data_IF_819846758786
#
_entry.id   IF_819846758786
#
_cell.length_a   1.000
_cell.length_b   1.000
_cell.length_c   1.000
_cell.angle_alpha   90.00
_cell.angle_beta   90.00
_cell.angle_gamma   90.00
#
_symmetry.space_group_name_H-M   'P 1'
#
loop_
_entity.id
_entity.type
_entity.pdbx_description
1 polymer ?
#
# COMPACT_ATOMS: atom_id res chain seq x y z
N UNK A 1 -3.99 49.64 -5.39
CA UNK A 1 -4.63 48.74 -4.67
C UNK A 1 -4.27 46.89 -5.20
N UNK A 2 -4.83 47.20 -6.84
CA UNK A 2 -4.63 45.84 -7.98
C UNK A 2 -3.18 45.41 -7.97
N UNK A 3 -2.43 46.61 -8.13
CA UNK A 3 -0.81 46.10 -8.41
C UNK A 3 -0.42 45.30 -7.19
N UNK A 4 -1.02 45.67 -6.12
CA UNK A 4 -0.34 44.89 -4.91
C UNK A 4 -0.54 43.60 -4.99
N UNK A 5 -1.97 43.49 -5.55
CA UNK A 5 -2.31 41.55 -5.22
C UNK A 5 -1.73 41.18 -6.61
N UNK A 6 -1.63 41.73 -7.62
CA UNK A 6 -0.98 40.74 -8.72
C UNK A 6 0.59 40.24 -8.02
N UNK A 7 1.28 41.26 -7.54
CA UNK A 7 2.87 40.86 -6.78
C UNK A 7 2.55 39.64 -5.78
N UNK A 8 1.58 40.08 -5.43
CA UNK A 8 1.62 39.26 -3.67
C UNK A 8 1.09 37.61 -4.49
N UNK A 9 0.97 37.45 -5.45
CA UNK A 9 0.64 35.90 -6.42
C UNK A 9 2.17 35.48 -6.46
N UNK A 10 2.72 36.67 -6.82
CA UNK A 10 4.15 36.48 -7.42
C UNK A 10 5.01 35.54 -6.04
N UNK A 11 4.55 36.25 -4.65
CA UNK A 11 5.46 36.05 -3.69
C UNK A 11 4.71 35.05 -2.67
N UNK A 12 4.18 34.31 -2.93
CA UNK A 12 3.48 33.24 -2.22
C UNK A 12 4.64 31.86 -2.22
N UNK A 13 5.08 31.44 -1.12
CA UNK A 13 5.81 29.91 -1.36
C UNK A 13 5.67 28.99 -2.03
N UNK A 14 6.00 27.86 -2.18
CA UNK A 14 5.72 26.62 -2.84
C UNK A 14 4.91 26.20 -1.73
N UNK A 15 4.22 25.20 -2.20
CA UNK A 15 3.21 24.25 -1.29
C UNK A 15 3.92 23.16 -1.35
N UNK A 16 3.58 22.06 -0.15
CA UNK A 16 3.44 20.96 -0.30
C UNK A 16 2.08 20.49 0.59
N UNK A 17 1.54 19.94 -0.57
CA UNK A 17 0.14 19.17 -0.24
C UNK A 17 0.66 18.25 0.50
N UNK A 18 -0.43 18.22 1.61
CA UNK A 18 -0.07 16.99 2.81
C UNK A 18 -1.65 16.37 3.01
N UNK A 19 -1.97 14.88 2.81
CA UNK A 19 -3.01 14.75 2.57
C UNK A 19 -2.83 12.93 3.82
N UNK A 20 -3.57 12.93 4.84
CA UNK A 20 -3.85 12.07 5.92
C UNK A 20 -4.82 10.95 5.72
N UNK A 21 -4.24 9.61 5.44
CA UNK A 21 -4.94 8.52 5.10
C UNK A 21 -5.10 8.12 6.45
N UNK A 22 -6.02 7.67 7.37
CA UNK A 22 -6.17 7.37 9.07
C UNK A 22 -7.50 6.60 9.04
N UNK A 23 -7.10 5.03 9.22
CA UNK A 23 -7.62 4.54 9.21
C UNK A 23 -8.03 3.33 8.03
N UNK A 24 -9.44 2.69 8.30
CA UNK A 24 -9.30 1.11 6.95
C UNK A 24 -9.63 1.72 5.60
N UNK A 25 -8.75 1.11 4.81
CA UNK A 25 -8.97 2.16 3.40
C UNK A 25 -10.38 0.89 2.64
N UNK A 26 -11.48 1.48 2.38
CA UNK A 26 -12.84 1.56 1.63
C UNK A 26 -13.18 2.36 0.54
N UNK A 27 -14.18 2.13 -0.16
CA UNK A 27 -14.38 3.01 -0.78
C UNK A 27 -14.92 4.76 -0.53
N UNK A 28 -15.02 4.67 1.05
CA UNK A 28 -15.41 6.01 1.63
C UNK A 28 -13.83 6.64 1.49
N UNK A 29 -12.95 6.19 2.14
CA UNK A 29 -11.76 6.53 1.85
C UNK A 29 -11.07 6.94 0.66
N UNK A 30 -11.21 6.44 -0.29
CA UNK A 30 -10.68 6.66 -1.87
C UNK A 30 -11.94 8.10 -2.48
N UNK A 31 -12.93 8.36 -1.97
CA UNK A 31 -13.54 8.85 -2.59
C UNK A 31 -13.16 10.42 -1.93
N UNK A 32 -12.78 10.27 -0.32
CA UNK A 32 -12.44 11.46 0.19
C UNK A 32 -11.00 11.97 -0.47
N UNK A 33 -9.98 10.83 -0.63
CA UNK A 33 -8.77 11.59 -1.13
C UNK A 33 -8.68 12.12 -2.84
N UNK A 34 -9.84 11.11 -3.56
CA UNK A 34 -10.11 11.98 -4.44
C UNK A 34 -10.88 12.63 -4.74
N UNK A 35 -11.18 13.85 -3.60
CA UNK A 35 -11.88 14.88 -3.72
C UNK A 35 -10.91 15.91 -3.11
N UNK A 36 -9.94 15.13 -2.34
CA UNK A 36 -8.58 16.36 -1.81
C UNK A 36 -7.74 16.59 -2.69
N UNK A 37 -7.84 15.18 -3.95
CA UNK A 37 -6.98 15.02 -5.09
C UNK A 37 -7.30 16.61 -5.95
N UNK A 38 -8.74 17.02 -6.14
CA UNK A 38 -9.30 18.09 -7.18
C UNK A 38 -9.43 18.96 -7.04
N UNK A 39 -9.35 19.15 -5.74
CA UNK A 39 -9.50 20.86 -4.66
C UNK A 39 -7.53 21.33 -4.92
N UNK A 40 -6.79 20.50 -5.00
CA UNK A 40 -5.50 20.72 -5.42
C UNK A 40 -5.18 21.84 -6.55
N UNK A 41 -4.66 23.21 -5.67
CA UNK A 41 -4.35 24.25 -7.09
C UNK A 41 -2.97 23.87 -7.37
N UNK A 42 -2.76 22.81 -8.57
CA UNK A 42 -1.64 22.57 -9.26
C UNK A 42 -0.59 23.41 -9.56
N UNK A 43 -0.78 24.82 -9.29
CA UNK A 43 0.32 26.13 -9.16
C UNK A 43 1.26 26.03 -7.88
N UNK A 44 2.78 25.73 -8.35
CA UNK A 44 3.27 25.81 -6.94
C UNK A 44 3.53 24.75 -6.07
N UNK A 45 3.15 23.39 -6.76
CA UNK A 45 3.10 22.36 -5.67
C UNK A 45 5.02 21.84 -6.06
N UNK A 46 5.80 21.56 -4.97
CA UNK A 46 6.87 20.95 -5.05
C UNK A 46 7.44 19.89 -5.00
N UNK A 47 6.32 19.32 -4.45
CA UNK A 47 6.22 17.79 -3.34
C UNK A 47 4.64 17.46 -3.43
N UNK A 48 4.48 16.28 -3.25
CA UNK A 48 2.87 15.62 -2.42
C UNK A 48 3.63 14.72 -1.61
N UNK A 49 2.52 14.99 -0.54
CA UNK A 49 3.21 14.04 0.86
C UNK A 49 1.72 13.43 1.09
N UNK A 50 1.78 11.96 1.13
CA UNK A 50 0.68 11.09 2.02
C UNK A 50 1.32 10.50 3.40
N UNK A 51 0.43 10.79 4.62
CA UNK A 51 0.91 10.76 5.56
C UNK A 51 0.09 9.56 5.35
N UNK A 52 0.31 8.20 6.51
CA UNK A 52 -0.31 7.39 6.64
C UNK A 52 -0.54 6.21 7.84
N UNK A 53 -1.53 6.32 8.37
CA UNK A 53 -1.73 5.42 10.03
C UNK A 53 -3.36 4.31 9.41
N UNK A 54 -2.70 3.33 8.59
CA UNK A 54 -3.50 2.23 8.31
C UNK A 54 -3.07 1.09 8.62
N UNK A 55 -4.71 0.20 9.39
CA UNK A 55 -4.06 -0.79 9.36
C UNK A 55 -4.17 -2.02 7.71
N UNK A 56 -5.27 -1.36 7.07
CA UNK A 56 -5.40 -2.30 5.63
C UNK A 56 -6.17 -1.81 5.49
N UNK A 57 -7.02 -2.82 4.33
CA UNK A 57 -8.20 -2.57 3.93
C UNK A 57 -8.46 -3.24 2.52
N UNK A 58 -9.51 -2.33 2.37
CA UNK A 58 -9.56 -3.49 0.11
C UNK A 58 -8.21 -2.77 -0.60
N UNK A 59 -7.57 -3.72 -1.01
CA UNK A 59 -6.34 -4.10 -1.98
C UNK A 59 -6.88 -2.80 -3.22
N UNK A 60 -8.10 -3.74 -3.99
CA UNK A 60 -8.33 -2.38 -4.94
C UNK A 60 -9.14 -1.05 -4.98
N UNK A 61 -9.33 -0.41 -3.73
CA UNK A 61 -9.38 0.96 -3.23
C UNK A 61 -7.84 1.39 -2.88
N UNK A 62 -7.16 0.63 -2.73
CA UNK A 62 -5.46 1.22 -2.58
C UNK A 62 -4.95 1.66 -3.88
N UNK A 63 -5.57 0.51 -4.49
CA UNK A 63 -4.53 0.81 -6.24
C UNK A 63 -4.94 1.79 -6.49
N UNK A 64 -6.23 1.91 -6.49
CA UNK A 64 -6.72 3.62 -6.98
C UNK A 64 -6.39 4.76 -6.22
N UNK A 65 -6.23 4.40 -5.02
CA UNK A 65 -5.85 5.71 -3.94
C UNK A 65 -4.12 5.88 -4.76
N UNK A 66 -3.79 4.97 -4.94
CA UNK A 66 -2.16 5.09 -5.39
C UNK A 66 -2.14 5.62 -6.88
N UNK A 67 -2.79 4.85 -7.78
CA UNK A 67 -2.64 5.10 -9.22
C UNK A 67 -3.32 6.99 -9.73
N UNK A 68 -4.29 7.41 -8.70
CA UNK A 68 -4.58 8.65 -8.50
C UNK A 68 -3.49 9.43 -7.94
N UNK A 69 -2.45 9.23 -7.20
CA UNK A 69 -1.90 9.87 -6.51
C UNK A 69 -0.52 10.22 -7.41
N UNK A 70 0.11 8.87 -8.02
CA UNK A 70 1.02 8.59 -8.78
C UNK A 70 0.62 9.53 -10.07
N UNK A 71 0.07 9.27 -10.65
CA UNK A 71 -0.39 9.89 -11.81
C UNK A 71 -0.13 11.80 -12.26
N UNK A 72 -0.70 11.91 -10.42
CA UNK A 72 -0.42 13.73 -10.81
C UNK A 72 0.55 13.79 -10.26
N UNK A 73 1.80 12.92 -9.23
CA UNK A 73 2.91 13.54 -8.94
C UNK A 73 3.69 13.51 -10.90
N UNK A 74 3.58 12.17 -11.20
CA UNK A 74 4.16 11.68 -12.71
C UNK A 74 4.04 13.37 -13.55
N UNK A 75 2.40 13.37 -13.92
CA UNK A 75 2.25 14.38 -14.28
C UNK A 75 2.67 16.01 -13.88
N UNK A 76 2.91 15.92 -13.28
CA UNK A 76 3.59 17.53 -12.34
C UNK A 76 5.00 17.19 -11.92
N UNK A 77 5.56 16.27 -12.30
CA UNK A 77 7.17 15.95 -12.34
C UNK A 77 7.69 16.20 -11.27
N UNK A 78 6.89 16.24 -10.01
CA UNK A 78 6.98 16.20 -8.39
C UNK A 78 7.52 15.15 -7.85
N UNK A 79 8.33 15.14 -6.69
CA UNK A 79 8.25 14.04 -5.27
C UNK A 79 7.22 13.41 -4.74
N UNK A 80 7.20 12.28 -4.98
CA UNK A 80 5.82 11.58 -4.14
C UNK A 80 6.51 11.19 -2.89
N UNK A 81 5.90 11.41 -1.29
CA UNK A 81 6.52 11.54 -0.26
C UNK A 81 5.26 10.74 0.49
N UNK A 82 5.92 9.44 1.16
CA UNK A 82 5.09 8.70 2.50
C UNK A 82 5.51 8.44 3.40
N UNK A 83 4.98 8.66 4.24
CA UNK A 83 5.23 8.67 5.50
C UNK A 83 4.37 7.58 6.53
N UNK A 84 4.84 6.81 7.28
CA UNK A 84 3.98 5.66 8.18
C UNK A 84 4.15 7.02 9.54
N UNK A 85 2.56 6.70 10.34
CA UNK A 85 2.81 7.24 11.61
C UNK A 85 2.58 5.56 12.76
N UNK A 86 1.40 5.57 13.67
CA UNK A 86 1.31 4.43 14.37
C UNK A 86 1.34 2.98 13.75
N UNK A 87 0.43 3.10 12.07
CA UNK A 87 0.44 2.06 11.83
C UNK A 87 0.60 1.50 10.15
N UNK A 88 1.40 1.02 9.20
CA UNK A 88 1.61 0.99 8.17
C UNK A 88 1.20 -0.56 7.58
N UNK A 89 -0.11 -1.44 7.82
CA UNK A 89 0.69 -2.74 7.19
C UNK A 89 -0.77 -2.95 6.40
N UNK A 90 -0.56 -4.18 6.02
CA UNK A 90 -1.16 -4.66 4.51
C UNK A 90 -1.78 -3.22 3.83
N UNK A 91 -2.62 -3.28 3.16
CA UNK A 91 -3.04 -2.31 2.06
C UNK A 91 -2.50 -0.91 2.52
N UNK A 92 -2.18 -0.34 4.33
CA UNK A 92 -1.53 0.30 4.13
C UNK A 92 0.01 0.32 3.99
N UNK A 93 0.92 -0.44 3.95
CA UNK A 93 1.98 -0.43 3.48
C UNK A 93 1.91 -0.70 1.92
N UNK A 94 1.11 -1.12 1.38
CA UNK A 94 1.13 -1.18 0.08
C UNK A 94 1.38 0.34 -0.14
N UNK A 95 -0.03 1.36 0.27
CA UNK A 95 0.35 2.58 -0.32
C UNK A 95 1.33 3.47 0.18
N UNK A 96 1.87 3.22 1.49
CA UNK A 96 3.55 3.52 2.43
C UNK A 96 4.20 3.41 0.83
N UNK A 97 4.38 1.94 0.55
CA UNK A 97 5.43 1.71 -0.25
C UNK A 97 5.85 2.25 -1.78
N UNK A 98 4.15 2.95 -2.05
CA UNK A 98 4.27 3.97 -3.45
C UNK A 98 4.75 5.01 -3.66
N UNK A 99 5.37 5.46 -2.25
CA UNK A 99 6.31 6.96 -2.46
C UNK A 99 7.17 6.55 -3.04
N UNK A 100 8.54 7.73 -3.72
CA UNK A 100 9.62 7.96 -4.43
C UNK A 100 10.37 7.55 -2.77
N UNK A 101 10.22 8.20 -2.33
CA UNK A 101 10.73 8.36 -0.93
C UNK A 101 9.68 7.98 0.37
N UNK A 102 10.48 7.24 0.80
CA UNK A 102 8.98 6.25 2.26
C UNK A 102 10.09 6.47 3.18
N UNK A 103 9.35 6.88 4.36
CA UNK A 103 9.84 7.20 6.03
C UNK A 103 8.78 6.73 6.52
N UNK A 104 9.06 6.71 8.17
CA UNK A 104 8.04 6.16 8.92
C UNK A 104 8.92 6.46 10.41
N UNK A 105 8.20 6.63 11.80
CA UNK A 105 8.71 6.44 13.13
C UNK A 105 9.28 5.30 12.97
N UNK A 106 10.37 4.47 14.00
CA UNK A 106 11.51 3.78 14.95
C UNK A 106 9.80 2.94 15.40
N UNK A 107 9.27 3.69 15.73
CA UNK A 107 8.09 2.67 16.44
C UNK A 107 7.01 2.42 15.58
N UNK A 108 6.61 2.63 14.18
CA UNK A 108 5.80 2.70 13.55
C UNK A 108 5.76 1.19 13.07
N UNK A 109 4.48 0.46 12.86
CA UNK A 109 4.36 -0.96 12.86
C UNK A 109 4.03 -1.00 11.29
N UNK A 110 4.65 -2.07 10.93
CA UNK A 110 4.76 -1.87 9.05
C UNK A 110 4.48 -3.86 9.03
N UNK A 111 3.54 -4.12 8.08
CA UNK A 111 3.38 -5.34 8.22
C UNK A 111 3.42 -5.59 6.81
N UNK A 112 3.96 -6.52 5.70
CA UNK A 112 3.79 -6.49 4.71
C UNK A 112 2.30 -7.64 4.37
N UNK A 113 1.85 -8.40 5.22
CA UNK A 113 1.17 -9.16 5.24
C UNK A 113 -0.23 -8.98 4.81
N UNK A 114 -0.74 -9.47 3.79
CA UNK A 114 -1.89 -9.18 3.18
C UNK A 114 -3.26 -9.92 3.88
N UNK A 115 -3.99 -9.31 4.45
CA UNK A 115 -5.54 -9.49 5.28
C UNK A 115 -6.44 -9.82 3.95
N UNK A 116 -6.80 -10.57 3.90
CA UNK A 116 -7.89 -10.94 2.91
C UNK A 116 -9.17 -9.99 3.67
N UNK A 117 -9.90 -10.01 2.77
CA UNK A 117 -11.71 -9.70 2.67
C UNK A 117 -12.21 -10.93 3.67
N UNK A 118 -12.00 -12.03 3.14
CA UNK A 118 -12.61 -13.51 3.13
C UNK A 118 -11.95 -14.00 4.30
N UNK A 119 -10.80 -13.88 5.04
CA UNK A 119 -10.61 -14.67 5.85
C UNK A 119 -10.71 -15.05 6.85
N UNK A 120 -11.84 -15.00 7.41
CA UNK A 120 -12.84 -15.74 8.14
C UNK A 120 -13.92 -16.23 8.01
N UNK A 121 -14.02 -16.29 6.91
CA UNK A 121 -14.61 -17.42 6.16
C UNK A 121 -14.38 -18.75 6.05
N UNK A 122 -15.65 -19.45 6.82
CA UNK A 122 -15.37 -20.87 6.83
C UNK A 122 -16.45 -21.92 6.11
N UNK A 123 -16.22 -22.92 6.07
CA UNK A 123 -17.51 -23.31 5.37
C UNK A 123 -18.16 -24.36 6.24
N UNK A 124 -19.09 -24.11 6.65
CA UNK A 124 -20.51 -25.05 7.86
C UNK A 124 -20.60 -26.09 6.85
N UNK A 125 -19.88 -27.34 6.93
CA UNK A 125 -20.05 -28.37 6.46
C UNK A 125 -21.28 -29.04 6.39
N UNK A 126 -22.16 -28.80 8.42
CA UNK A 126 -23.45 -29.15 8.22
C UNK A 126 -24.68 -28.45 7.49
N UNK A 127 -24.45 -27.08 6.33
CA UNK A 127 -25.19 -26.20 5.63
C UNK A 127 -24.86 -26.21 4.27
N UNK A 128 -23.66 -26.78 4.60
CA UNK A 128 -22.92 -26.75 3.03
C UNK A 128 -22.75 -24.85 2.62
N UNK A 129 -22.68 -24.04 3.50
CA UNK A 129 -22.85 -23.05 3.58
C UNK A 129 -21.40 -21.76 3.99
N UNK A 130 -21.06 -21.00 3.50
CA UNK A 130 -19.60 -20.33 4.28
C UNK A 130 -20.41 -19.19 5.24
N UNK A 131 -19.81 -19.28 6.16
CA UNK A 131 -20.28 -18.32 7.58
C UNK A 131 -18.81 -17.63 7.82
N UNK A 132 -18.71 -16.29 8.72
CA UNK A 132 -18.07 -15.52 9.35
C UNK A 132 -17.89 -16.19 10.27
N UNK A 133 -16.54 -16.40 11.00
CA UNK A 133 -15.59 -16.42 12.25
C UNK A 133 -16.46 -14.63 13.04
N UNK A 134 -16.90 -15.19 13.97
CA UNK A 134 -16.99 -13.82 14.56
C UNK A 134 -16.03 -13.56 15.52
N UNK A 135 -15.08 -14.29 15.90
CA UNK A 135 -13.82 -13.93 16.45
C UNK A 135 -12.94 -13.43 16.01
N UNK A 136 -12.65 -13.06 14.76
CA UNK A 136 -11.86 -12.69 13.94
C UNK A 136 -11.64 -11.01 14.51
N UNK A 137 -10.54 -10.39 14.52
CA UNK A 137 -10.40 -9.36 14.80
C UNK A 137 -10.61 -8.07 13.69
N UNK A 138 -11.77 -8.43 12.73
CA UNK A 138 -12.11 -7.64 11.47
C UNK A 138 -13.38 -6.74 11.70
N UNK A 139 -13.00 -5.09 11.61
CA UNK A 139 -13.91 -4.26 11.78
C UNK A 139 -14.58 -4.35 10.30
N UNK A 140 -14.37 -5.38 9.43
CA UNK A 140 -14.98 -4.98 8.47
C UNK A 140 -16.69 -5.15 8.33
N UNK A 141 -17.53 -4.28 9.10
CA UNK A 141 -18.88 -3.98 9.03
C UNK A 141 -19.53 -4.17 7.30
N UNK A 142 -19.00 -3.75 6.78
CA UNK A 142 -19.64 -3.82 5.01
C UNK A 142 -19.83 -5.40 4.52
N UNK A 143 -19.10 -6.61 5.45
CA UNK A 143 -19.58 -7.80 5.01
C UNK A 143 -20.87 -8.32 4.83
N UNK A 144 -21.72 -7.25 5.01
CA UNK A 144 -23.49 -7.33 4.82
C UNK A 144 -23.92 -7.64 3.41
N UNK A 145 -22.94 -6.75 2.67
CA UNK A 145 -23.64 -6.53 1.25
C UNK A 145 -23.21 -7.67 0.40
N UNK A 146 -21.89 -8.60 0.82
CA UNK A 146 -21.51 -9.40 0.17
C UNK A 146 -22.18 -10.51 0.22
N UNK A 147 -23.35 -10.72 0.88
CA UNK A 147 -24.28 -11.93 1.03
C UNK A 147 -24.40 -12.16 -0.55
N UNK A 148 -24.20 -12.00 -1.13
CA UNK A 148 -24.60 -12.48 -2.88
C UNK A 148 -22.99 -13.21 -2.79
N UNK A 149 -21.82 -12.70 -2.97
CA UNK A 149 -20.81 -13.45 -3.14
C UNK A 149 -20.97 -14.91 -2.38
N UNK A 150 -21.51 -15.00 -0.73
CA UNK A 150 -21.23 -16.16 -0.35
C UNK A 150 -21.89 -16.83 -0.51
N UNK A 151 -23.37 -16.56 -1.87
CA UNK A 151 -24.32 -17.29 -2.44
C UNK A 151 -23.93 -18.21 -3.52
N UNK A 152 -22.48 -17.60 -4.01
CA UNK A 152 -22.51 -18.36 -5.15
C UNK A 152 -21.24 -19.84 -4.87
N UNK A 153 -21.83 -20.57 -5.93
CA UNK A 153 -21.82 -22.38 -6.19
C UNK A 153 -20.19 -22.19 -5.77
N UNK A 154 -19.65 -22.72 -5.13
CA UNK A 154 -17.93 -23.60 -5.44
C UNK A 154 -16.72 -21.71 -5.08
N UNK A 155 -17.70 -20.98 -4.23
CA UNK A 155 -16.56 -19.97 -3.67
C UNK A 155 -15.48 -20.55 -3.01
N UNK A 156 -15.53 -21.28 -2.05
CA UNK A 156 -14.71 -22.00 -0.97
C UNK A 156 -13.71 -22.70 -1.91
N UNK A 157 -13.67 -22.67 -3.23
CA UNK A 157 -12.92 -23.23 -4.35
C UNK A 157 -12.15 -22.18 -4.93
N UNK A 158 -12.79 -21.50 -5.35
CA UNK A 158 -12.45 -20.22 -5.67
C UNK A 158 -11.48 -19.21 -4.60
N UNK A 159 -11.85 -18.74 -3.48
CA UNK A 159 -10.83 -18.09 -2.28
C UNK A 159 -9.63 -17.95 -2.64
N UNK A 160 -9.26 -19.41 -2.24
CA UNK A 160 -8.00 -19.71 -2.41
C UNK A 160 -6.72 -19.12 -4.14
N UNK A 161 -7.62 -19.42 -5.36
CA UNK A 161 -7.27 -18.92 -6.07
C UNK A 161 -7.26 -17.26 -5.78
N UNK A 162 -8.37 -16.49 -5.65
CA UNK A 162 -8.46 -14.57 -5.97
C UNK A 162 -7.22 -14.57 -4.15
N UNK A 163 -7.38 -15.32 -3.44
CA UNK A 163 -5.95 -14.81 -2.33
C UNK A 163 -4.58 -14.86 -3.01
N UNK A 164 -4.03 -15.72 -3.53
CA UNK A 164 -3.13 -16.27 -4.31
C UNK A 164 -3.21 -15.11 -5.46
N UNK A 165 -4.12 -14.73 -6.17
CA UNK A 165 -3.86 -13.39 -6.91
C UNK A 165 -3.71 -12.26 -6.60
N UNK A 166 -4.14 -11.87 -5.70
CA UNK A 166 -4.27 -10.64 -4.89
C UNK A 166 -2.07 -10.38 -4.08
N UNK A 167 -2.01 -11.74 -3.37
CA UNK A 167 -0.47 -11.76 -2.98
C UNK A 167 0.11 -11.58 -4.23
N UNK A 168 -0.58 -12.02 -5.24
CA UNK A 168 1.00 -11.98 -6.34
C UNK A 168 1.14 -10.16 -6.28
N UNK A 169 0.07 -9.66 -6.87
CA UNK A 169 -0.08 -8.64 -7.09
C UNK A 169 0.80 -7.46 -6.33
N UNK A 170 0.15 -7.72 -4.66
CA UNK A 170 1.08 -6.91 -3.64
C UNK A 170 2.10 -6.82 -3.79
N UNK A 171 2.88 -8.59 -3.91
CA UNK A 171 4.34 -8.74 -3.75
C UNK A 171 5.10 -7.75 -5.20
N UNK A 172 4.39 -8.04 -6.53
CA UNK A 172 4.61 -7.79 -7.69
C UNK A 172 4.75 -5.96 -6.91
N UNK A 173 3.92 -5.43 -7.24
CA UNK A 173 4.04 -4.17 -6.75
C UNK A 173 5.13 -3.54 -5.55
N UNK A 174 5.26 -4.31 -4.08
CA UNK A 174 6.77 -4.01 -3.39
C UNK A 174 7.85 -4.46 -4.05
N UNK A 175 8.14 -5.02 -4.89
CA UNK A 175 9.20 -5.55 -5.81
C UNK A 175 9.31 -4.59 -6.52
N UNK A 176 8.56 -3.99 -7.30
CA UNK A 176 8.72 -2.47 -8.49
C UNK A 176 9.18 -1.67 -7.55
N UNK A 177 8.58 -1.30 -6.25
CA UNK A 177 8.63 -0.01 -5.71
C UNK A 177 10.13 -0.26 -5.21
N UNK A 178 9.99 -1.38 -4.38
CA UNK A 178 11.22 -1.53 -3.43
C UNK A 178 12.88 -2.06 -3.74
N UNK A 179 12.40 -3.54 -5.07
CA UNK A 179 13.23 -4.03 -5.23
C UNK A 179 14.77 -4.12 -4.91
N UNK A 180 15.28 -3.12 -5.83
CA UNK A 180 16.45 -2.32 -5.58
C UNK A 180 17.40 -1.91 -4.41
N UNK A 181 15.97 -2.02 -3.10
CA UNK A 181 16.83 -1.45 -2.10
C UNK A 181 16.63 -2.50 -0.88
N UNK A 182 15.78 -3.95 -1.52
CA UNK A 182 15.33 -4.59 -0.21
C UNK A 182 16.99 -5.06 0.31
N UNK A 183 17.23 -5.50 1.42
CA UNK A 183 18.42 -6.39 2.00
C UNK A 183 17.91 -7.70 2.58
N UNK A 184 18.30 -8.11 1.98
CA UNK A 184 18.22 -10.44 2.38
C UNK A 184 19.20 -11.08 2.34
N UNK A 185 19.59 -11.53 3.54
CA UNK A 185 20.44 -12.02 4.05
C UNK A 185 21.31 -13.24 3.47
N UNK A 186 21.74 -13.30 2.35
CA UNK A 186 22.25 -14.59 1.63
C UNK A 186 22.71 -15.67 2.00
N UNK A 187 22.77 -15.30 3.77
CA UNK A 187 23.55 -16.78 4.29
C UNK A 187 22.47 -17.98 4.84
N UNK A 188 21.04 -17.55 4.56
CA UNK A 188 20.32 -18.75 5.36
C UNK A 188 20.48 -19.76 3.54
N UNK A 189 21.43 -21.28 4.71
CA UNK A 189 21.88 -21.86 4.04
C UNK A 189 20.82 -22.32 2.95
N UNK A 190 21.32 -22.63 1.58
CA UNK A 190 20.77 -23.15 0.39
C UNK A 190 20.91 -24.75 0.73
N UNK A 191 20.06 -25.25 1.28
CA UNK A 191 20.20 -26.76 1.60
C UNK A 191 20.44 -27.52 0.12
N UNK A 192 21.85 -28.48 0.38
CA UNK A 192 22.41 -28.55 -0.62
C UNK A 192 20.90 -29.83 -2.35
N UNK A 193 20.19 -30.06 -1.38
CA UNK A 193 18.97 -30.51 -2.27
C UNK A 193 18.23 -29.37 -3.73
N UNK A 194 18.23 -27.78 -2.93
CA UNK A 194 17.46 -26.94 -3.73
C UNK A 194 19.10 -26.43 -5.00
N UNK A 195 20.19 -27.08 -4.85
CA UNK A 195 21.18 -26.85 -5.85
C UNK A 195 20.92 -27.96 -7.31
N UNK A 196 20.45 -29.33 -6.58
CA UNK A 196 20.32 -30.07 -7.66
C UNK A 196 18.45 -29.74 -8.32
N UNK A 197 17.68 -29.31 -7.75
CA UNK A 197 16.19 -28.90 -8.26
C UNK A 197 16.27 -27.71 -9.39
N UNK A 198 17.53 -26.83 -9.02
CA UNK A 198 17.66 -25.64 -9.56
C UNK A 198 18.10 -26.11 -11.35
N UNK A 199 19.72 -27.20 -10.83
CA UNK A 199 20.24 -27.45 -12.08
C UNK A 199 19.25 -28.08 -12.80
N UNK A 200 17.97 -28.50 -12.48
CA UNK A 200 16.94 -29.66 -13.06
C UNK A 200 16.11 -28.67 -14.09
N UNK A 201 15.52 -27.67 -13.04
CA UNK A 201 14.89 -26.40 -13.66
C UNK A 201 15.55 -25.18 -14.49
N UNK A 202 16.79 -25.14 -14.65
CA UNK A 202 17.90 -24.74 -15.52
C UNK A 202 17.80 -25.56 -16.92
N UNK A 203 17.66 -26.87 -17.06
CA UNK A 203 17.70 -27.72 -17.73
C UNK A 203 16.00 -28.04 -18.81
N UNK A 204 15.45 -27.38 -17.75
CA UNK A 204 14.20 -27.47 -18.41
C UNK A 204 13.51 -26.16 -18.91
N UNK A 205 14.49 -25.05 -18.70
CA UNK A 205 14.26 -23.35 -19.14
C UNK A 205 14.93 -23.69 -20.25
N UNK A 206 15.96 -24.40 -20.79
CA UNK A 206 16.92 -24.39 -22.43
C UNK A 206 15.81 -24.80 -23.47
N UNK A 207 14.54 -25.62 -22.93
CA UNK A 207 13.61 -26.07 -24.25
C UNK A 207 12.38 -25.29 -24.47
N UNK A 208 12.39 -24.34 -23.70
CA UNK A 208 11.12 -23.16 -23.91
C UNK A 208 11.46 -21.97 -24.08
N UNK A 209 12.22 -21.32 -24.98
CA UNK A 209 12.93 -19.94 -25.16
C UNK A 209 12.19 -19.70 -26.69
N UNK A 210 10.86 -19.68 -26.46
CA UNK A 210 10.28 -18.34 -27.49
C UNK A 210 9.29 -17.67 -26.95
N UNK A 211 9.00 -16.56 -26.84
CA UNK A 211 8.00 -15.13 -26.29
C UNK A 211 7.96 -15.28 -24.56
N UNK A 212 8.64 -14.34 -24.11
CA UNK A 212 8.27 -13.35 -23.07
C UNK A 212 9.19 -12.43 -22.76
N UNK A 213 8.96 -11.54 -23.40
CA UNK A 213 10.09 -10.67 -22.06
C UNK A 213 9.30 -10.06 -21.00
N UNK A 214 8.93 -10.85 -20.00
CA UNK A 214 8.39 -10.38 -18.29
C UNK A 214 10.13 -10.17 -17.90
N UNK A 215 10.24 -9.17 -17.23
CA UNK A 215 10.52 -8.74 -16.39
C UNK A 215 11.03 -9.95 -15.36
N UNK A 216 12.27 -10.70 -15.67
CA UNK A 216 13.11 -11.25 -14.79
C UNK A 216 13.24 -11.12 -13.63
N UNK A 217 12.16 -11.34 -12.08
CA UNK A 217 11.98 -10.50 -11.09
C UNK A 217 13.24 -11.84 -10.38
N UNK A 218 14.13 -10.95 -9.27
CA UNK A 218 15.36 -12.09 -9.14
C UNK A 218 14.19 -13.27 -7.64
N UNK A 219 14.36 -14.38 -8.21
CA UNK A 219 13.90 -15.19 -7.15
C UNK A 219 14.05 -15.52 -5.65
N UNK A 220 15.18 -14.73 -5.57
CA UNK A 220 16.10 -14.35 -4.16
C UNK A 220 14.73 -13.38 -2.92
N UNK A 221 14.44 -12.41 -4.40
CA UNK A 221 13.70 -11.43 -3.25
C UNK A 221 12.13 -12.01 -3.49
N UNK A 222 11.73 -12.64 -4.58
CA UNK A 222 10.17 -13.10 -4.27
C UNK A 222 10.25 -14.40 -2.70
N UNK A 223 11.18 -15.19 -2.86
CA UNK A 223 11.19 -15.58 -1.74
C UNK A 223 11.39 -15.04 -0.44
N UNK A 224 12.33 -13.82 -0.04
CA UNK A 224 12.24 -13.33 0.91
C UNK A 224 11.28 -12.46 1.43
N UNK A 225 10.14 -11.67 0.36
CA UNK A 225 9.24 -11.40 0.35
C UNK A 225 7.87 -12.08 0.65
N UNK A 226 8.05 -13.06 -0.13
CA UNK A 226 6.87 -14.15 0.56
C UNK A 226 7.06 -14.96 1.95
N UNK A 227 8.53 -15.28 2.15
CA UNK A 227 8.97 -15.77 3.60
C UNK A 227 8.29 -14.60 5.18
N UNK A 228 8.34 -13.06 4.83
CA UNK A 228 7.97 -11.94 5.45
C UNK A 228 6.14 -11.88 5.64
N UNK A 229 5.73 -12.35 4.20
CA UNK A 229 4.39 -12.19 4.10
C UNK A 229 3.82 -13.40 4.90
N UNK A 230 4.34 -14.86 4.97
CA UNK A 230 3.81 -16.22 5.77
C UNK A 230 4.00 -16.02 7.89
N UNK A 231 4.75 -14.99 8.08
CA UNK A 231 4.57 -15.13 9.14
C UNK A 231 3.44 -14.03 10.26
N UNK A 232 2.45 -13.24 9.17
CA UNK A 232 1.72 -12.67 9.59
C UNK A 232 2.70 -11.13 10.55
N UNK A 233 4.06 -11.07 10.33
CA UNK A 233 4.86 -10.46 11.34
C UNK A 233 4.61 -8.75 11.28
N UNK A 234 4.66 -8.62 12.30
CA UNK A 234 4.77 -7.01 12.30
C UNK A 234 6.28 -6.74 12.63
N UNK A 235 6.57 -5.91 11.80
CA UNK A 235 7.99 -5.13 11.95
C UNK A 235 7.90 -3.47 12.37
N UNK A 236 8.65 -3.52 12.93
CA UNK A 236 9.09 -2.11 13.65
C UNK A 236 9.75 -0.95 12.68
N UNK A 237 9.46 0.25 12.90
CA UNK A 237 9.96 0.93 11.84
C UNK A 237 12.03 0.80 11.41
N UNK A 238 12.53 1.07 12.64
CA UNK A 238 13.92 0.56 12.76
C UNK A 238 14.16 -0.46 11.56
N UNK A 239 13.10 -2.19 11.78
CA UNK A 239 13.71 -2.95 11.07
C UNK A 239 13.51 -2.92 9.75
N UNK A 240 12.32 -2.07 9.65
CA UNK A 240 11.81 -2.17 8.16
C UNK A 240 12.94 -1.26 7.34
N UNK A 241 13.78 0.04 7.70
CA UNK A 241 14.87 0.64 7.29
C UNK A 241 15.70 -0.20 7.06
N UNK A 242 16.20 -1.40 7.67
CA UNK A 242 17.41 -2.31 7.79
C UNK A 242 17.09 -3.39 6.54
N UNK A 243 15.42 -3.91 6.41
CA UNK A 243 15.36 -4.42 5.62
C UNK A 243 15.03 -4.01 4.42
N UNK A 244 15.34 -2.37 3.94
CA UNK A 244 14.87 -1.50 3.03
C UNK A 244 13.28 -1.43 2.16
N UNK A 245 12.63 -1.57 3.34
CA UNK A 245 11.05 -1.59 2.81
C UNK A 245 10.84 -0.17 3.63
N UNK A 246 11.13 0.59 4.03
CA UNK A 246 11.52 1.97 3.91
C UNK A 246 13.14 2.63 3.74
N UNK A 247 12.82 4.18 3.69
CA UNK A 247 14.00 4.94 3.16
C UNK A 247 14.78 5.58 4.24
N UNK A 248 13.51 5.90 5.28
CA UNK A 248 14.51 6.90 6.54
C UNK A 248 13.45 6.86 7.53
N UNK A 249 13.91 6.93 8.81
CA UNK A 249 13.19 7.25 10.47
C UNK A 249 12.91 8.47 10.80
N UNK A 250 11.67 9.01 10.16
CA UNK A 250 11.50 10.18 10.94
C UNK A 250 10.22 10.70 10.36
N UNK A 251 9.43 11.54 10.74
CA UNK A 251 7.69 12.16 10.91
C UNK A 251 8.26 13.10 9.38
N UNK A 252 6.94 13.47 9.15
CA UNK A 252 6.64 14.20 7.45
C UNK A 252 7.30 15.95 7.72
N UNK A 253 6.73 16.41 9.00
CA UNK A 253 7.13 17.78 9.47
C UNK A 253 8.23 18.05 9.56
N UNK A 254 9.43 17.02 10.37
CA UNK A 254 10.66 17.10 10.63
C UNK A 254 11.63 17.15 8.92
N UNK A 255 11.19 16.15 8.19
CA UNK A 255 11.67 15.37 6.88
C UNK A 255 11.46 16.51 6.01
N UNK A 256 10.23 16.73 5.86
CA UNK A 256 9.67 17.97 5.24
C UNK A 256 10.21 19.43 4.92
N UNK A 257 10.10 20.47 6.07
CA UNK A 257 10.66 21.55 6.60
C UNK A 257 12.07 21.15 6.69
N UNK A 258 13.08 20.30 6.39
CA UNK A 258 14.51 20.44 5.97
C UNK A 258 14.89 20.18 4.87
N UNK A 259 13.89 19.40 4.16
CA UNK A 259 13.74 19.22 2.27
C UNK A 259 13.80 20.47 1.67
N UNK A 260 12.26 21.00 2.26
CA UNK A 260 12.00 22.13 1.43
C UNK A 260 11.46 23.17 2.41
N UNK A 261 12.76 23.94 2.94
CA UNK A 261 12.53 24.90 4.20
C UNK A 261 11.62 26.44 3.37
N UNK A 262 11.52 26.60 2.19
CA UNK A 262 10.98 27.83 1.27
C UNK A 262 9.75 27.48 1.20
N UNK A 263 9.30 25.94 1.47
CA UNK A 263 7.53 25.81 1.43
C UNK A 263 7.32 25.77 2.39
N UNK A 264 5.42 25.95 2.25
CA UNK A 264 4.71 25.57 2.87
C UNK A 264 3.69 24.13 2.86
N UNK A 265 4.00 23.79 4.29
CA UNK A 265 2.78 22.83 4.44
C UNK A 265 1.48 22.77 4.27
N UNK A 266 0.77 22.17 3.41
CA UNK A 266 -0.33 22.96 2.94
C UNK A 266 -1.44 21.44 3.56
N UNK A 267 -1.85 21.76 4.44
CA UNK A 267 -2.60 20.47 5.05
C UNK A 267 -4.25 20.27 4.31
N UNK A 268 -4.76 18.88 3.78
CA UNK A 268 -5.74 18.61 3.60
C UNK A 268 -6.75 17.94 4.47
N UNK A 269 -7.43 18.98 5.30
CA UNK A 269 -8.41 18.32 5.97
C UNK A 269 -9.57 17.01 5.05
N UNK A 270 -9.87 16.37 5.69
CA UNK A 270 -11.70 15.83 5.60
C UNK A 270 -12.42 16.45 6.50
N UNK A 271 -12.93 17.35 5.26
CA UNK A 271 -14.69 17.12 5.95
C UNK A 271 -14.99 16.31 5.47
N UNK A 272 -15.49 15.14 6.50
CA UNK A 272 -16.52 13.76 6.36
C UNK A 272 -18.15 15.14 6.41
N UNK A 273 -18.22 15.28 5.05
CA UNK A 273 -20.04 15.59 5.24
C UNK A 273 -21.05 14.62 5.86
N UNK A 274 -21.28 14.83 7.07
CA UNK A 274 -22.69 14.17 7.63
C UNK A 274 -23.79 12.98 6.57
N UNK A 275 -23.41 13.40 5.30
CA UNK A 275 -24.13 12.54 4.63
C UNK A 275 -23.46 11.18 4.12
N UNK A 276 -21.77 11.36 3.87
CA UNK A 276 -21.48 10.56 3.88
C UNK A 276 -21.64 9.28 5.23
N UNK A 277 -21.38 9.80 6.17
CA UNK A 277 -21.42 8.52 7.75
C UNK A 277 -23.20 8.20 7.62
N UNK A 278 -24.35 8.77 7.07
CA UNK A 278 -25.75 8.01 6.54
C UNK A 278 -25.62 7.33 5.86
N UNK A 279 -24.54 6.48 4.74
CA UNK A 279 -24.39 5.91 4.17
C UNK A 279 -24.15 4.87 4.75
N UNK A 280 -23.14 4.82 5.78
CA UNK A 280 -22.24 3.36 6.62
C UNK A 280 -23.62 2.95 7.36
N UNK A 281 -24.88 3.71 7.71
CA UNK A 281 -25.25 2.98 8.95
C UNK A 281 -27.07 2.72 8.63
N UNK A 282 -27.13 2.27 7.43
CA UNK A 282 -28.76 2.48 7.34
C UNK A 282 -29.32 1.27 6.47
#
# INVERSE_FOLDING_TARGET
MQYLRQVKKYLRPNQIPIIKLDGIINETMFELVSRSVERLTYNRISALCLVVNCPGGSLPQSYLIVSKLRSLCDKLEIPFYTFGEDIAASSGYFILSSGTHVYADQSTQISCTIQHQYQDLYIDESKQKLKFDSNSFTHYSQVQDYNHILQEKDIGKKLPEINRNHNNYFIEHILKMRGSKLQYDNNQNVNENEQKQEKERQKLKQNNEKNNEKTVQNPNQQKFLSDLYSKERIIMGEEALNLGLIDGIGNYEQILTKQFPDCNLDYISFEVTSEIIKKDYY
#
